data_IF_619289431951
#
_entry.id   IF_619289431951
#
_cell.length_a   1.000
_cell.length_b   1.000
_cell.length_c   1.000
_cell.angle_alpha   90.00
_cell.angle_beta   90.00
_cell.angle_gamma   90.00
#
_symmetry.space_group_name_H-M   'P 1'
#
loop_
_entity.id
_entity.type
_entity.pdbx_description
1 polymer ?
#
# COMPACT_ATOMS: atom_id res chain seq x y z
N UNK A 1 -33.43 21.99 -17.82
CA UNK A 1 -32.83 23.50 -18.14
C UNK A 1 -34.09 23.96 -19.02
N UNK A 2 -35.28 24.58 -18.36
CA UNK A 2 -35.78 26.31 -19.14
C UNK A 2 -35.08 27.43 -19.02
N UNK A 3 -34.77 27.69 -20.03
CA UNK A 3 -33.90 29.24 -20.01
C UNK A 3 -35.43 29.88 -20.47
N UNK A 4 -35.46 30.92 -19.50
CA UNK A 4 -36.54 32.10 -19.65
C UNK A 4 -35.44 33.18 -20.86
N UNK A 5 -35.99 33.42 -21.72
CA UNK A 5 -35.19 34.81 -22.59
C UNK A 5 -35.34 35.94 -21.42
N UNK A 6 -34.50 36.48 -21.39
CA UNK A 6 -33.74 38.14 -20.74
C UNK A 6 -33.73 39.09 -22.00
N UNK A 7 -35.04 39.44 -22.09
CA UNK A 7 -35.10 40.50 -23.07
C UNK A 7 -34.22 42.20 -22.28
N UNK A 8 -32.95 42.00 -22.98
CA UNK A 8 -32.13 43.21 -22.64
C UNK A 8 -32.29 44.37 -21.74
N UNK A 9 -31.36 44.43 -20.68
CA UNK A 9 -30.34 45.30 -20.89
C UNK A 9 -30.26 45.59 -19.21
N UNK A 10 -28.52 45.94 -18.52
CA UNK A 10 -28.27 46.14 -16.97
C UNK A 10 -28.20 44.35 -16.52
N UNK A 11 -26.56 44.48 -16.45
CA UNK A 11 -25.93 43.67 -15.22
C UNK A 11 -26.40 42.96 -14.22
N UNK A 12 -27.48 41.95 -14.20
CA UNK A 12 -27.84 41.44 -12.77
C UNK A 12 -27.90 39.45 -13.14
N UNK A 13 -27.36 38.79 -12.09
CA UNK A 13 -27.42 37.44 -12.03
C UNK A 13 -28.47 37.08 -12.50
N UNK A 14 -27.81 35.84 -13.69
CA UNK A 14 -28.08 34.76 -14.42
C UNK A 14 -29.07 34.02 -13.17
N UNK A 15 -30.06 34.07 -13.01
CA UNK A 15 -31.06 33.37 -11.64
C UNK A 15 -31.11 31.93 -12.26
N UNK A 16 -30.59 30.85 -11.23
CA UNK A 16 -30.85 29.56 -11.72
C UNK A 16 -32.33 28.77 -10.99
N UNK A 17 -32.95 28.69 -11.76
CA UNK A 17 -34.61 28.13 -11.88
C UNK A 17 -34.52 26.61 -11.58
N UNK A 18 -34.86 26.02 -10.96
CA UNK A 18 -34.96 24.39 -10.66
C UNK A 18 -36.39 24.45 -10.76
N UNK A 19 -36.81 23.03 -11.50
CA UNK A 19 -37.79 22.57 -11.58
C UNK A 19 -37.83 21.28 -10.21
N UNK A 20 -38.40 21.66 -9.28
CA UNK A 20 -38.48 21.09 -7.60
C UNK A 20 -39.26 19.94 -8.17
N UNK A 21 -40.32 20.03 -8.77
CA UNK A 21 -41.30 18.73 -8.94
C UNK A 21 -42.29 18.98 -10.13
N UNK A 22 -42.77 18.09 -10.69
CA UNK A 22 -43.55 17.82 -11.68
C UNK A 22 -44.69 17.26 -11.33
N UNK A 23 -46.00 17.69 -11.00
CA UNK A 23 -47.42 16.89 -10.81
C UNK A 23 -48.22 17.01 -12.17
N UNK A 24 -47.68 15.26 -12.68
CA UNK A 24 -48.43 14.92 -13.76
C UNK A 24 -49.74 14.98 -14.02
N UNK A 25 -50.42 14.39 -12.80
CA UNK A 25 -52.06 14.36 -12.46
C UNK A 25 -52.85 15.60 -12.41
N UNK A 26 -51.70 16.94 -11.59
CA UNK A 26 -52.77 18.12 -11.20
C UNK A 26 -52.44 18.96 -12.89
N UNK A 27 -51.38 18.60 -13.55
CA UNK A 27 -50.92 19.22 -14.13
C UNK A 27 -50.16 20.68 -13.72
N UNK A 28 -49.11 20.56 -12.89
CA UNK A 28 -48.44 21.37 -11.80
C UNK A 28 -47.18 20.99 -12.28
N UNK A 29 -46.46 22.23 -12.21
CA UNK A 29 -44.75 22.19 -12.37
C UNK A 29 -44.64 23.63 -11.02
N UNK A 30 -43.69 22.50 -10.55
CA UNK A 30 -43.07 23.72 -9.63
C UNK A 30 -41.98 23.75 -9.58
N UNK A 31 -41.71 25.29 -9.35
CA UNK A 31 -39.94 25.78 -10.06
C UNK A 31 -40.17 26.35 -8.69
N UNK A 32 -38.54 26.22 -8.64
CA UNK A 32 -38.07 26.74 -7.25
C UNK A 32 -36.88 27.62 -7.57
N UNK A 33 -36.75 28.61 -6.83
CA UNK A 33 -35.62 30.01 -7.25
C UNK A 33 -34.28 29.79 -6.23
N UNK A 34 -33.52 28.99 -6.91
CA UNK A 34 -32.23 29.03 -5.62
C UNK A 34 -31.50 30.10 -4.93
N UNK A 35 -31.09 31.22 -5.69
CA UNK A 35 -30.74 32.57 -5.52
C UNK A 35 -31.27 33.74 -6.54
N UNK A 36 -31.51 35.17 -6.03
CA UNK A 36 -32.09 36.39 -5.92
C UNK A 36 -33.64 36.49 -5.88
N UNK A 37 -33.96 37.50 -6.15
CA UNK A 37 -35.07 38.02 -5.70
C UNK A 37 -36.07 37.43 -6.96
N UNK A 38 -37.22 36.67 -6.32
CA UNK A 38 -38.13 36.29 -7.24
C UNK A 38 -38.94 37.28 -8.03
N UNK A 39 -39.28 38.08 -6.35
CA UNK A 39 -40.55 39.45 -6.89
C UNK A 39 -40.23 40.33 -7.84
N UNK A 40 -39.24 40.89 -7.95
CA UNK A 40 -38.96 41.96 -9.00
C UNK A 40 -39.26 41.32 -10.56
N UNK A 41 -39.11 40.14 -11.11
CA UNK A 41 -38.93 39.85 -12.42
C UNK A 41 -40.41 39.03 -12.40
N UNK A 42 -41.14 38.87 -11.87
CA UNK A 42 -42.45 38.13 -12.00
C UNK A 42 -43.42 38.89 -12.62
N UNK A 43 -43.34 40.87 -12.28
CA UNK A 43 -44.31 41.60 -12.97
C UNK A 43 -44.19 41.87 -14.05
N UNK A 44 -43.04 41.25 -15.20
CA UNK A 44 -42.61 41.37 -16.47
C UNK A 44 -42.36 39.92 -16.94
N UNK A 45 -43.26 38.83 -16.40
CA UNK A 45 -43.60 37.64 -17.20
C UNK A 45 -44.39 37.43 -17.86
N UNK A 46 -43.88 37.42 -19.31
CA UNK A 46 -44.64 37.34 -20.26
C UNK A 46 -44.71 35.22 -20.90
N UNK A 47 -45.77 34.98 -20.62
CA UNK A 47 -46.23 33.31 -21.46
C UNK A 47 -46.68 33.52 -22.13
N UNK A 48 -47.30 34.62 -22.77
CA UNK A 48 -48.10 33.80 -24.13
C UNK A 48 -47.58 33.48 -25.34
N UNK A 49 -46.68 33.66 -25.31
CA UNK A 49 -45.62 32.25 -25.73
C UNK A 49 -45.55 30.48 -25.78
N UNK A 50 -45.82 30.42 -24.70
CA UNK A 50 -45.37 29.42 -23.84
C UNK A 50 -47.00 28.42 -23.63
N UNK A 51 -46.92 27.29 -23.41
CA UNK A 51 -47.86 26.39 -22.74
C UNK A 51 -48.21 26.32 -21.68
N UNK A 52 -47.27 26.97 -20.76
CA UNK A 52 -47.64 27.23 -19.35
C UNK A 52 -48.07 28.62 -19.11
N UNK A 53 -49.27 28.70 -18.16
CA UNK A 53 -49.93 29.37 -17.72
C UNK A 53 -49.58 29.44 -15.80
N UNK A 54 -50.75 30.34 -15.29
CA UNK A 54 -50.73 30.32 -13.83
C UNK A 54 -51.73 31.14 -13.49
N UNK A 55 -52.51 30.98 -12.12
CA UNK A 55 -53.96 31.81 -11.90
C UNK A 55 -53.14 33.33 -11.76
N UNK A 56 -54.74 33.50 -12.64
CA UNK A 56 -54.09 35.11 -12.73
C UNK A 56 -54.51 35.87 -11.45
N UNK A 57 -53.82 36.94 -11.07
CA UNK A 57 -54.43 37.75 -9.70
C UNK A 57 -54.01 38.94 -9.81
N UNK A 58 -54.61 40.07 -9.76
CA UNK A 58 -54.65 41.63 -10.15
C UNK A 58 -54.06 42.58 -8.48
N UNK A 59 -52.70 43.00 -9.03
CA UNK A 59 -52.26 43.51 -7.76
C UNK A 59 -52.28 44.91 -7.89
N UNK A 60 -52.25 45.76 -7.03
CA UNK A 60 -51.95 47.48 -6.60
C UNK A 60 -50.75 47.63 -6.40
N UNK A 61 -49.55 48.21 -7.02
CA UNK A 61 -48.21 48.30 -6.46
C UNK A 61 -48.81 49.99 -5.45
N UNK A 62 -48.05 49.56 -3.92
CA UNK A 62 -47.50 50.95 -3.42
C UNK A 62 -46.71 51.26 -2.78
N UNK A 63 -45.97 52.49 -3.00
CA UNK A 63 -44.67 52.57 -2.00
C UNK A 63 -45.00 53.95 -1.16
N UNK A 64 -44.18 53.24 0.10
CA UNK A 64 -44.48 53.76 1.10
C UNK A 64 -43.02 54.09 2.38
N UNK A 65 -42.96 54.77 3.00
CA UNK A 65 -42.07 55.28 3.72
C UNK A 65 -41.55 54.28 4.55
N UNK A 66 -40.30 53.77 4.91
CA UNK A 66 -39.78 52.27 5.94
C UNK A 66 -40.07 53.06 7.37
N UNK A 67 -41.02 53.77 8.05
CA UNK A 67 -41.63 53.85 8.96
C UNK A 67 -43.20 53.11 9.27
N UNK A 68 -43.52 52.50 8.29
CA UNK A 68 -44.79 52.32 8.17
C UNK A 68 -44.47 50.01 8.85
N UNK A 69 -45.21 50.57 9.95
CA UNK A 69 -45.13 48.81 10.58
C UNK A 69 -45.76 47.73 9.80
N UNK A 70 -44.92 46.57 9.90
CA UNK A 70 -45.86 45.73 8.87
C UNK A 70 -47.08 45.02 9.81
N UNK A 71 -48.16 45.21 9.50
CA UNK A 71 -49.10 44.42 10.43
C UNK A 71 -49.88 43.33 9.06
N UNK A 72 -49.26 41.87 9.73
CA UNK A 72 -50.51 40.94 9.65
C UNK A 72 -51.42 40.81 10.06
N UNK A 73 -52.72 41.19 8.70
CA UNK A 73 -54.22 40.72 9.13
C UNK A 73 -54.29 39.45 9.34
N UNK A 74 -54.58 39.09 10.28
CA UNK A 74 -54.39 37.70 10.68
C UNK A 74 -56.09 37.37 10.19
N UNK A 75 -56.06 37.36 9.14
CA UNK A 75 -57.18 36.66 8.09
C UNK A 75 -56.99 35.60 7.39
N UNK A 76 -57.38 34.77 6.63
CA UNK A 76 -57.10 33.70 5.95
C UNK A 76 -56.02 33.89 4.49
N UNK A 77 -56.24 34.98 4.52
CA UNK A 77 -55.11 35.64 3.07
C UNK A 77 -54.43 36.80 3.37
N UNK A 78 -53.07 36.98 3.52
CA UNK A 78 -52.79 37.65 3.91
C UNK A 78 -52.77 39.02 2.70
N UNK A 79 -53.65 40.02 2.56
CA UNK A 79 -53.96 40.90 1.81
C UNK A 79 -53.00 41.88 1.17
N UNK A 80 -51.42 41.72 1.67
CA UNK A 80 -50.42 42.72 1.64
C UNK A 80 -48.92 42.82 1.76
N UNK A 81 -48.48 41.92 0.27
CA UNK A 81 -47.17 41.36 -0.19
C UNK A 81 -45.73 42.47 0.13
N UNK A 82 -45.46 42.66 1.22
CA UNK A 82 -44.03 43.23 1.28
C UNK A 82 -42.79 42.64 0.02
N UNK A 83 -42.52 43.83 -1.00
CA UNK A 83 -41.36 43.19 -1.96
C UNK A 83 -40.52 44.00 -1.93
N UNK A 84 -39.93 44.27 -0.83
CA UNK A 84 -38.21 44.87 -0.60
C UNK A 84 -37.91 43.39 0.21
N UNK A 85 -36.29 43.37 -0.26
CA UNK A 85 -35.34 44.75 -0.37
C UNK A 85 -35.62 44.41 -2.45
N UNK A 86 -36.67 43.47 -2.89
CA UNK A 86 -36.34 42.81 -3.93
C UNK A 86 -36.76 43.84 -5.08
N UNK A 87 -37.54 44.54 -5.11
CA UNK A 87 -37.78 46.17 -5.89
C UNK A 87 -37.88 46.99 -4.57
N UNK A 88 -36.60 47.51 -5.14
CA UNK A 88 -36.51 48.69 -3.99
C UNK A 88 -34.67 49.03 -4.12
N UNK A 89 -34.47 50.25 -4.51
CA UNK A 89 -32.88 51.17 -4.56
C UNK A 89 -32.41 50.13 -3.20
N UNK A 90 -30.77 50.00 -2.87
CA UNK A 90 -30.32 49.70 -2.04
C UNK A 90 -30.13 51.05 -0.50
N UNK A 91 -30.85 51.75 -0.70
CA UNK A 91 -30.67 52.60 0.47
C UNK A 91 -31.85 52.93 1.39
N UNK A 92 -32.21 51.96 1.56
CA UNK A 92 -33.56 51.48 2.62
C UNK A 92 -34.87 52.45 2.95
N UNK A 93 -34.91 53.39 2.24
CA UNK A 93 -35.58 54.70 2.56
C UNK A 93 -37.24 54.32 1.95
N UNK A 94 -37.55 53.85 1.30
CA UNK A 94 -38.85 53.22 0.84
C UNK A 94 -39.22 51.75 0.83
N UNK A 95 -40.38 51.09 1.46
CA UNK A 95 -40.47 49.47 1.36
C UNK A 95 -41.84 49.78 -0.22
N UNK A 96 -41.68 48.80 -0.73
CA UNK A 96 -42.42 48.72 -1.70
C UNK A 96 -43.77 47.54 -1.22
N UNK A 97 -44.92 47.49 -1.92
CA UNK A 97 -46.42 46.41 -1.22
C UNK A 97 -47.15 46.59 -2.31
N UNK A 98 -47.40 44.92 -2.77
CA UNK A 98 -48.30 44.46 -3.46
C UNK A 98 -49.26 44.82 -2.53
N UNK A 99 -50.74 44.98 -3.15
CA UNK A 99 -51.88 44.61 -2.43
C UNK A 99 -53.08 43.81 -3.41
N UNK A 100 -53.83 42.82 -2.87
CA UNK A 100 -54.23 42.08 -3.89
C UNK A 100 -55.45 42.45 -4.10
N UNK A 101 -55.73 43.28 -5.72
CA UNK A 101 -57.13 43.84 -5.77
C UNK A 101 -58.13 42.41 -5.88
N UNK A 102 -59.78 43.22 -5.70
CA UNK A 102 -61.02 42.09 -5.68
C UNK A 102 -61.05 41.84 -4.44
N UNK A 103 -60.46 40.86 -3.59
CA UNK A 103 -61.01 40.04 -2.12
C UNK A 103 -60.49 41.23 -1.15
N UNK A 104 -59.73 42.34 -1.37
CA UNK A 104 -59.20 43.10 -0.21
C UNK A 104 -59.44 44.82 0.31
N UNK A 105 -59.71 44.71 1.41
CA UNK A 105 -60.52 46.21 1.18
C UNK A 105 -59.26 47.22 1.63
N UNK A 106 -58.39 48.07 0.72
CA UNK A 106 -57.85 49.37 0.68
C UNK A 106 -58.01 49.77 2.46
N UNK A 107 -59.37 49.87 2.70
CA UNK A 107 -60.02 50.64 3.90
C UNK A 107 -59.57 50.30 5.22
N UNK A 108 -59.11 48.94 5.34
CA UNK A 108 -58.31 47.90 6.35
C UNK A 108 -57.23 48.37 6.55
N UNK A 109 -56.24 48.77 5.58
CA UNK A 109 -54.85 48.91 5.49
C UNK A 109 -54.56 50.26 5.65
N UNK A 110 -53.49 50.50 6.49
CA UNK A 110 -52.36 51.28 6.71
C UNK A 110 -51.75 52.47 5.58
N UNK A 111 -52.63 52.28 4.59
CA UNK A 111 -51.75 52.69 3.42
C UNK A 111 -51.90 54.01 3.06
N UNK A 112 -52.17 55.24 4.33
CA UNK A 112 -52.46 56.64 3.87
C UNK A 112 -50.82 57.27 3.48
N UNK A 113 -49.83 56.84 4.26
CA UNK A 113 -48.27 57.47 3.32
C UNK A 113 -48.07 56.76 2.64
N UNK A 114 -48.44 56.19 2.09
CA UNK A 114 -48.25 55.10 0.59
C UNK A 114 -48.92 56.04 -0.59
N UNK A 115 -47.82 56.50 -1.56
CA UNK A 115 -48.16 56.47 -2.98
C UNK A 115 -48.19 55.00 -3.52
N UNK A 116 -49.53 55.17 -4.58
CA UNK A 116 -49.98 53.86 -5.72
C UNK A 116 -49.13 54.44 -6.88
N UNK A 117 -48.94 53.33 -7.13
CA UNK A 117 -47.40 53.31 -8.65
C UNK A 117 -47.58 53.10 -9.23
N UNK A 118 -48.32 51.58 -9.28
CA UNK A 118 -49.37 50.81 -10.59
C UNK A 118 -50.11 49.69 -10.02
N UNK A 119 -51.14 49.31 -11.57
CA UNK A 119 -51.36 48.64 -11.20
C UNK A 119 -50.75 47.40 -12.34
N UNK A 120 -51.10 46.00 -12.05
CA UNK A 120 -50.71 45.00 -12.61
C UNK A 120 -51.93 43.77 -12.46
N UNK A 121 -51.88 43.55 -13.49
CA UNK A 121 -52.61 42.31 -14.05
C UNK A 121 -52.31 41.65 -14.55
N UNK A 122 -52.99 39.83 -14.00
CA UNK A 122 -52.19 38.55 -14.52
C UNK A 122 -50.77 38.84 -14.01
N UNK A 123 -50.79 38.64 -12.76
CA UNK A 123 -49.44 38.25 -12.02
C UNK A 123 -50.10 37.00 -11.31
N UNK A 124 -48.91 36.08 -11.29
CA UNK A 124 -48.91 35.15 -10.13
C UNK A 124 -48.72 35.67 -8.79
N UNK A 125 -49.61 34.03 -7.62
CA UNK A 125 -49.93 34.22 -6.74
C UNK A 125 -48.57 34.54 -5.83
N UNK A 126 -48.03 36.04 -5.03
CA UNK A 126 -46.76 36.62 -4.78
C UNK A 126 -46.92 36.15 -3.41
N UNK A 127 -47.89 35.77 -2.66
CA UNK A 127 -47.49 35.15 -1.50
C UNK A 127 -47.18 33.55 -1.42
N UNK A 128 -47.48 32.66 -2.11
CA UNK A 128 -47.13 31.59 -2.44
C UNK A 128 -45.88 31.75 -2.69
N UNK A 129 -45.28 32.44 -3.73
CA UNK A 129 -43.65 32.56 -4.25
C UNK A 129 -43.03 33.08 -2.81
N UNK A 130 -43.42 34.54 -2.26
CA UNK A 130 -42.71 34.70 -0.84
C UNK A 130 -42.33 33.72 0.11
N UNK A 131 -43.39 32.93 0.12
CA UNK A 131 -43.60 32.12 1.95
C UNK A 131 -42.27 30.77 1.30
N UNK A 132 -42.50 30.55 -0.29
CA UNK A 132 -42.10 29.00 -0.17
C UNK A 132 -40.60 29.39 -1.56
N UNK A 133 -40.35 30.78 -1.79
CA UNK A 133 -39.77 30.68 -3.28
C UNK A 133 -40.51 29.94 -3.86
N UNK A 134 -41.48 29.44 -4.29
CA UNK A 134 -42.07 28.49 -5.11
C UNK A 134 -43.14 29.26 -6.29
N UNK A 135 -42.47 28.54 -7.79
CA UNK A 135 -43.52 29.89 -8.87
C UNK A 135 -44.22 28.28 -9.26
N UNK A 136 -45.80 28.10 -9.40
CA UNK A 136 -46.40 27.37 -9.86
C UNK A 136 -46.93 27.67 -11.31
N UNK A 137 -46.69 27.03 -12.02
CA UNK A 137 -46.88 27.07 -13.73
C UNK A 137 -47.86 25.54 -13.93
N UNK A 138 -49.21 25.94 -14.87
CA UNK A 138 -49.96 24.56 -15.23
C UNK A 138 -49.80 24.68 -16.10
N UNK A 139 -50.14 24.00 -16.72
CA UNK A 139 -50.52 23.38 -18.47
C UNK A 139 -51.66 22.56 -18.73
N UNK A 140 -52.52 23.27 -19.92
CA UNK A 140 -53.96 22.62 -20.41
C UNK A 140 -53.69 21.56 -21.13
N UNK A 141 -52.72 21.65 -22.45
CA UNK A 141 -52.41 20.93 -23.36
C UNK A 141 -50.94 20.51 -23.43
N UNK A 142 -51.25 18.83 -23.32
CA UNK A 142 -52.26 17.96 -23.71
C UNK A 142 -53.02 17.77 -22.15
N UNK A 143 -54.43 17.58 -22.40
CA UNK A 143 -55.62 17.49 -21.28
C UNK A 143 -54.89 15.73 -21.12
N UNK A 144 -54.11 15.27 -20.25
CA UNK A 144 -54.01 14.02 -19.84
C UNK A 144 -54.46 13.31 -18.27
N UNK A 145 -55.30 14.11 -17.78
CA UNK A 145 -56.33 13.44 -16.20
C UNK A 145 -57.25 12.82 -17.04
N UNK A 146 -57.97 12.61 -17.77
CA UNK A 146 -59.23 11.99 -18.42
C UNK A 146 -57.93 10.62 -18.92
N UNK A 147 -57.10 10.57 -19.40
CA UNK A 147 -56.18 8.98 -19.30
C UNK A 147 -55.86 8.79 -18.25
N UNK A 148 -54.91 9.23 -17.31
CA UNK A 148 -54.55 8.75 -15.88
C UNK A 148 -55.35 8.48 -14.87
N UNK A 149 -56.54 9.25 -14.88
CA UNK A 149 -57.49 9.02 -13.83
C UNK A 149 -58.37 7.08 -14.63
N UNK A 150 -57.94 7.28 -15.82
CA UNK A 150 -58.34 5.51 -16.44
C UNK A 150 -57.06 4.37 -15.82
N UNK A 151 -55.76 4.95 -15.22
CA UNK A 151 -54.66 4.13 -15.31
C UNK A 151 -54.34 4.45 -16.74
N UNK A 152 -54.19 5.10 -17.70
CA UNK A 152 -53.65 4.58 -19.14
C UNK A 152 -52.43 6.39 -18.94
N UNK A 153 -51.54 5.79 -19.58
CA UNK A 153 -50.25 6.99 -20.27
C UNK A 153 -51.16 8.05 -21.19
N UNK A 154 -50.68 8.71 -21.45
CA UNK A 154 -51.25 10.10 -22.14
C UNK A 154 -50.09 9.85 -23.14
N UNK A 155 -50.20 10.17 -24.18
CA UNK A 155 -49.47 10.77 -25.51
C UNK A 155 -50.28 11.81 -26.38
N UNK A 156 -49.22 12.89 -27.29
CA UNK A 156 -49.70 13.38 -28.05
C UNK A 156 -49.99 12.57 -29.80
N UNK A 157 -51.02 12.77 -30.04
CA UNK A 157 -51.73 12.31 -31.43
C UNK A 157 -50.67 12.73 -32.62
N UNK A 158 -49.76 11.63 -33.10
CA UNK A 158 -48.89 12.19 -34.17
C UNK A 158 -49.92 12.18 -35.66
N UNK A 159 -50.41 13.50 -35.86
CA UNK A 159 -50.98 13.26 -37.52
C UNK A 159 -50.44 14.39 -38.20
N UNK A 160 -49.45 13.27 -38.94
CA UNK A 160 -49.28 13.50 -40.14
C UNK A 160 -50.64 13.30 -41.06
N UNK A 161 -50.90 14.25 -41.42
CA UNK A 161 -52.17 14.58 -42.66
C UNK A 161 -53.54 14.58 -41.64
N UNK A 162 -53.98 15.91 -41.11
CA UNK A 162 -54.91 16.99 -41.34
C UNK A 162 -54.90 18.26 -41.32
N UNK A 163 -54.93 18.68 -42.38
CA UNK A 163 -55.32 20.06 -42.76
C UNK A 163 -56.86 20.69 -42.45
N UNK A 164 -56.69 20.87 -41.14
CA UNK A 164 -57.49 22.27 -40.46
C UNK A 164 -57.03 22.60 -38.87
N UNK A 165 -56.78 23.59 -38.69
CA UNK A 165 -56.41 24.46 -37.54
C UNK A 165 -57.64 23.93 -36.68
N UNK A 166 -56.84 24.02 -35.47
CA UNK A 166 -57.14 23.39 -34.06
C UNK A 166 -57.79 22.31 -33.86
N UNK A 167 -56.70 21.26 -33.20
CA UNK A 167 -56.98 20.75 -32.13
C UNK A 167 -56.09 19.76 -31.66
N UNK A 168 -55.78 19.97 -30.82
CA UNK A 168 -54.45 19.14 -30.55
C UNK A 168 -54.69 18.05 -29.45
N UNK A 169 -55.08 17.10 -30.30
CA UNK A 169 -55.88 15.43 -30.11
C UNK A 169 -54.96 14.78 -28.93
N UNK A 170 -55.21 14.38 -28.14
CA UNK A 170 -54.80 13.46 -26.90
C UNK A 170 -54.86 11.94 -27.22
N UNK A 171 -53.99 10.74 -27.06
CA UNK A 171 -54.45 9.65 -26.92
C UNK A 171 -53.99 8.91 -26.00
N UNK A 172 -55.06 8.36 -24.88
CA UNK A 172 -54.53 7.32 -24.13
C UNK A 172 -54.19 5.98 -24.43
N UNK A 173 -53.17 5.15 -24.03
CA UNK A 173 -52.55 4.40 -24.41
C UNK A 173 -52.33 3.38 -23.03
N UNK A 174 -52.31 2.20 -23.28
CA UNK A 174 -51.60 1.12 -22.00
C UNK A 174 -50.22 0.64 -22.04
N UNK A 175 -49.21 0.60 -21.12
CA UNK A 175 -47.94 -0.07 -21.40
C UNK A 175 -48.23 -1.18 -20.79
N UNK A 176 -48.16 -2.19 -21.81
CA UNK A 176 -48.30 -3.61 -22.08
C UNK A 176 -46.50 -3.69 -20.93
N UNK A 177 -46.57 -3.66 -19.77
CA UNK A 177 -45.66 -4.05 -19.22
C UNK A 177 -44.43 -4.46 -19.76
N UNK A 178 -43.21 -4.16 -19.50
CA UNK A 178 -42.67 -5.30 -19.77
C UNK A 178 -42.29 -6.91 -19.17
N UNK A 179 -42.71 -7.76 -20.07
CA UNK A 179 -42.39 -9.45 -20.33
C UNK A 179 -40.81 -9.34 -18.98
N UNK A 180 -40.97 -9.68 -18.01
CA UNK A 180 -39.77 -9.56 -16.56
C UNK A 180 -39.06 -10.65 -18.42
N UNK A 181 -37.59 -10.20 -18.69
CA UNK A 181 -36.82 -11.18 -19.12
C UNK A 181 -35.97 -11.87 -18.01
N UNK A 182 -35.92 -12.90 -17.62
CA UNK A 182 -34.66 -13.45 -16.73
C UNK A 182 -33.51 -13.06 -16.62
N UNK A 183 -33.21 -12.30 -17.73
CA UNK A 183 -31.83 -12.60 -18.16
C UNK A 183 -31.12 -11.27 -17.03
N UNK A 184 -31.65 -10.35 -16.79
CA UNK A 184 -31.42 -9.11 -16.00
C UNK A 184 -30.66 -9.25 -14.77
N UNK A 185 -31.24 -10.29 -13.80
CA UNK A 185 -30.81 -10.75 -12.75
C UNK A 185 -29.32 -11.70 -12.66
N UNK A 186 -29.61 -12.38 -14.26
CA UNK A 186 -28.47 -13.21 -14.22
C UNK A 186 -27.06 -11.92 -14.76
N UNK A 187 -27.72 -10.98 -14.91
CA UNK A 187 -26.18 -9.71 -15.06
C UNK A 187 -25.68 -9.14 -14.00
N UNK A 188 -27.00 -8.57 -13.18
CA UNK A 188 -26.26 -8.61 -11.53
C UNK A 188 -25.68 -9.25 -11.16
N UNK A 189 -26.24 -10.67 -10.73
CA UNK A 189 -25.37 -11.49 -10.06
C UNK A 189 -23.97 -11.93 -10.58
N UNK A 190 -23.76 -12.19 -11.81
CA UNK A 190 -22.29 -12.28 -12.92
C UNK A 190 -21.61 -11.03 -12.00
N UNK A 191 -22.09 -9.91 -12.24
CA UNK A 191 -21.28 -8.64 -11.77
C UNK A 191 -20.66 -8.96 -10.38
N UNK A 192 -21.43 -8.89 -9.00
CA UNK A 192 -21.74 -9.25 -8.11
C UNK A 192 -20.04 -10.08 -7.62
N UNK A 193 -20.46 -11.43 -8.52
CA UNK A 193 -19.30 -12.88 -8.11
C UNK A 193 -18.17 -12.33 -8.86
N UNK A 194 -18.00 -11.22 -9.98
CA UNK A 194 -16.70 -11.24 -10.42
C UNK A 194 -16.05 -9.71 -9.46
N UNK A 195 -16.95 -9.02 -8.64
CA UNK A 195 -16.41 -8.36 -7.28
C UNK A 195 -16.10 -8.82 -6.77
N UNK A 196 -16.33 -9.80 -5.94
CA UNK A 196 -16.34 -10.85 -5.20
C UNK A 196 -15.00 -11.09 -5.05
N UNK A 197 -14.80 -12.04 -6.10
CA UNK A 197 -13.36 -12.99 -6.99
C UNK A 197 -12.64 -11.95 -6.89
N UNK A 198 -12.50 -10.52 -7.48
CA UNK A 198 -11.09 -9.34 -7.66
C UNK A 198 -11.30 -9.23 -6.39
N UNK A 199 -11.86 -8.98 -5.20
CA UNK A 199 -11.82 -8.70 -3.87
C UNK A 199 -10.87 -9.93 -3.04
N UNK A 200 -11.07 -10.85 -3.11
CA UNK A 200 -10.63 -12.29 -2.81
C UNK A 200 -9.37 -12.45 -3.24
N UNK A 201 -9.04 -12.11 -4.48
CA UNK A 201 -7.64 -12.40 -5.41
C UNK A 201 -6.91 -10.94 -4.63
N UNK A 202 -7.01 -9.96 -3.98
CA UNK A 202 -6.44 -8.95 -3.61
C UNK A 202 -6.10 -9.07 -2.53
N UNK A 203 -7.17 -9.46 -1.34
CA UNK A 203 -6.56 -9.91 -0.44
C UNK A 203 -5.48 -11.18 -0.15
N UNK A 204 -5.50 -12.18 -0.91
CA UNK A 204 -4.94 -13.49 -1.35
C UNK A 204 -3.55 -13.23 -1.42
N UNK A 205 -3.37 -12.55 -2.72
CA UNK A 205 -2.69 -11.51 -3.18
C UNK A 205 -1.54 -10.52 -1.93
N UNK A 206 -2.60 -10.08 -1.69
CA UNK A 206 -1.85 -8.95 0.02
C UNK A 206 -1.24 -9.83 1.09
N UNK A 207 -2.10 -10.76 1.71
CA UNK A 207 -1.26 -11.73 2.62
C UNK A 207 0.01 -12.53 2.04
N UNK A 208 -0.06 -13.17 0.91
CA UNK A 208 0.71 -13.58 0.42
C UNK A 208 2.16 -13.22 0.37
N UNK A 209 1.75 -11.70 -0.87
CA UNK A 209 3.08 -10.41 -0.23
C UNK A 209 3.93 -10.23 0.95
N UNK A 210 2.53 -10.39 1.77
CA UNK A 210 3.31 -9.80 3.11
C UNK A 210 3.99 -11.19 3.69
N UNK A 211 3.27 -12.02 3.86
CA UNK A 211 3.61 -13.26 4.65
C UNK A 211 5.09 -14.00 3.67
N UNK A 212 5.43 -13.30 2.10
CA UNK A 212 6.56 -13.17 1.63
C UNK A 212 7.63 -12.55 2.01
N UNK A 213 7.25 -11.29 2.16
CA UNK A 213 8.27 -10.02 3.42
C UNK A 213 8.63 -10.35 4.17
N UNK A 214 8.15 -11.16 5.04
CA UNK A 214 7.98 -11.03 6.15
C UNK A 214 9.55 -12.43 6.38
N UNK A 215 8.83 -13.33 5.74
CA UNK A 215 10.36 -14.40 5.67
C UNK A 215 11.41 -14.15 5.43
N UNK A 216 11.46 -13.21 3.69
CA UNK A 216 12.74 -12.45 2.96
C UNK A 216 13.72 -11.75 4.45
N UNK A 217 12.49 -11.02 5.55
CA UNK A 217 13.00 -10.50 6.22
C UNK A 217 13.84 -11.25 7.19
N UNK A 218 13.02 -12.14 7.44
CA UNK A 218 13.68 -13.53 8.57
C UNK A 218 14.86 -13.57 7.78
N UNK A 219 15.06 -13.95 6.88
CA UNK A 219 16.39 -15.02 6.07
C UNK A 219 17.49 -13.30 6.22
N UNK A 220 17.49 -12.31 5.55
CA UNK A 220 17.85 -11.10 5.79
C UNK A 220 18.53 -10.61 7.41
N UNK A 221 17.33 -11.47 8.85
CA UNK A 221 17.85 -10.77 10.36
C UNK A 221 19.22 -12.69 9.95
N UNK A 222 18.49 -13.41 9.71
CA UNK A 222 19.36 -14.26 9.84
C UNK A 222 20.41 -14.87 9.29
N UNK A 223 20.72 -14.66 8.01
CA UNK A 223 21.56 -14.20 7.27
C UNK A 223 22.95 -13.17 7.92
N UNK A 224 22.38 -11.85 8.40
CA UNK A 224 22.84 -10.96 9.09
C UNK A 224 23.52 -11.54 10.44
N UNK A 225 22.86 -12.23 11.21
CA UNK A 225 23.08 -12.91 12.80
C UNK A 225 24.04 -13.72 12.29
N UNK A 226 24.42 -14.78 11.17
CA UNK A 226 25.10 -15.59 10.78
C UNK A 226 26.72 -14.53 10.44
N UNK A 227 26.32 -13.61 9.56
CA UNK A 227 27.73 -12.80 9.05
C UNK A 227 28.47 -12.40 10.86
N UNK A 228 27.68 -11.92 11.87
CA UNK A 228 27.86 -11.09 13.35
C UNK A 228 28.56 -12.15 14.04
N UNK A 229 27.92 -13.56 13.81
CA UNK A 229 28.50 -14.68 14.58
C UNK A 229 29.64 -15.26 13.90
N UNK A 230 30.19 -14.92 12.38
CA UNK A 230 30.97 -14.90 11.82
C UNK A 230 32.10 -14.08 12.07
N UNK A 231 32.02 -13.14 12.84
CA UNK A 231 33.07 -12.26 13.09
C UNK A 231 33.30 -12.52 14.70
N UNK A 232 33.10 -13.29 15.44
CA UNK A 232 34.05 -13.32 16.71
C UNK A 232 33.56 -15.03 17.03
N UNK A 233 34.60 -15.73 17.54
CA UNK A 233 34.17 -17.39 17.49
C UNK A 233 33.42 -17.22 19.06
N UNK A 234 32.04 -17.93 18.92
CA UNK A 234 31.36 -18.32 20.43
C UNK A 234 32.01 -18.81 21.35
N UNK A 235 31.45 -18.94 22.57
CA UNK A 235 32.06 -19.22 23.72
C UNK A 235 31.03 -20.45 23.68
N UNK A 236 31.23 -21.88 23.50
CA UNK A 236 30.59 -22.63 23.89
C UNK A 236 30.53 -23.68 25.69
N UNK A 237 29.35 -24.13 26.20
CA UNK A 237 29.47 -24.95 27.16
C UNK A 237 29.87 -25.84 26.92
N UNK A 238 30.74 -27.15 27.73
CA UNK A 238 30.90 -28.37 27.49
C UNK A 238 29.93 -28.80 27.52
N UNK A 239 28.67 -29.04 28.14
CA UNK A 239 26.91 -29.51 27.75
C UNK A 239 26.77 -29.19 26.14
N UNK A 240 27.39 -28.12 25.86
CA UNK A 240 27.07 -27.77 24.34
C UNK A 240 27.69 -28.35 23.15
N UNK A 241 28.74 -28.56 23.61
CA UNK A 241 29.85 -29.22 22.88
C UNK A 241 29.18 -30.92 23.12
N UNK A 242 29.11 -31.57 23.89
CA UNK A 242 28.36 -32.90 24.30
C UNK A 242 27.28 -33.02 23.45
N UNK A 243 26.10 -32.12 23.26
CA UNK A 243 25.25 -32.02 22.36
C UNK A 243 25.42 -32.21 21.09
N UNK A 244 26.51 -30.45 20.37
CA UNK A 244 26.80 -31.05 19.24
C UNK A 244 27.46 -32.06 18.34
N UNK A 245 28.29 -32.67 19.37
CA UNK A 245 28.76 -34.01 19.03
C UNK A 245 28.06 -35.00 18.85
N UNK A 246 27.02 -35.14 19.56
CA UNK A 246 25.70 -36.00 19.52
C UNK A 246 26.72 -37.02 20.63
N UNK A 247 26.89 -36.69 21.56
CA UNK A 247 27.85 -37.35 22.83
C UNK A 247 28.89 -38.05 22.32
N UNK A 248 29.81 -37.24 21.23
CA UNK A 248 30.96 -37.71 20.70
C UNK A 248 31.21 -39.05 19.85
N UNK A 249 29.91 -39.34 19.19
CA UNK A 249 29.43 -40.10 18.75
C UNK A 249 30.40 -40.67 17.10
N UNK A 250 30.57 -39.66 16.57
CA UNK A 250 31.32 -39.78 14.61
C UNK A 250 32.39 -39.11 15.06
N UNK A 251 33.38 -40.04 15.15
CA UNK A 251 34.90 -39.68 15.63
C UNK A 251 35.55 -39.38 13.92
N UNK A 252 35.97 -37.71 13.66
CA UNK A 252 37.09 -37.79 12.71
C UNK A 252 38.42 -38.43 12.48
N UNK A 253 39.33 -38.32 13.62
CA UNK A 253 40.81 -38.68 13.66
C UNK A 253 41.05 -38.16 14.80
N UNK A 254 41.95 -38.62 15.36
CA UNK A 254 42.79 -38.78 16.40
C UNK A 254 44.46 -38.33 15.90
N UNK A 255 45.02 -36.98 17.02
CA UNK A 255 46.60 -37.22 17.31
C UNK A 255 47.22 -36.78 18.54
N UNK A 256 48.39 -36.05 18.51
CA UNK A 256 48.90 -35.40 19.48
C UNK A 256 48.43 -34.45 19.88
N UNK A 257 47.44 -33.61 19.30
CA UNK A 257 46.82 -32.20 19.79
C UNK A 257 45.23 -32.45 20.16
N UNK A 258 44.88 -34.13 20.12
CA UNK A 258 43.53 -34.23 20.21
C UNK A 258 42.92 -34.75 19.73
N UNK A 259 41.71 -35.06 19.88
CA UNK A 259 40.78 -35.74 19.01
C UNK A 259 39.40 -34.65 18.55
N UNK A 260 39.08 -35.24 16.96
CA UNK A 260 38.55 -34.39 16.44
C UNK A 260 36.93 -35.47 16.36
N UNK A 261 35.33 -34.84 16.20
CA UNK A 261 34.25 -35.49 16.12
C UNK A 261 33.70 -34.53 15.03
N UNK A 262 32.64 -34.92 14.67
CA UNK A 262 32.05 -34.66 13.74
C UNK A 262 31.05 -33.98 14.57
N UNK A 263 30.36 -32.71 13.90
CA UNK A 263 29.30 -32.38 15.10
C UNK A 263 28.34 -31.51 14.28
N UNK A 264 27.10 -30.73 14.93
CA UNK A 264 26.16 -29.93 14.13
C UNK A 264 25.81 -29.35 14.99
N UNK A 265 25.70 -27.87 14.79
CA UNK A 265 25.21 -26.66 15.35
C UNK A 265 23.64 -26.20 15.08
N UNK A 266 23.49 -26.45 14.22
CA UNK A 266 22.17 -25.72 13.73
C UNK A 266 21.76 -27.03 12.83
N UNK A 267 20.37 -27.17 12.18
CA UNK A 267 20.05 -28.13 11.20
C UNK A 267 20.61 -28.26 9.70
N UNK A 268 21.69 -26.85 9.57
CA UNK A 268 22.14 -27.05 8.37
C UNK A 268 23.90 -26.53 8.23
N UNK A 269 24.23 -26.71 9.79
CA UNK A 269 25.77 -26.14 9.51
C UNK A 269 26.05 -27.22 10.51
N UNK A 270 27.16 -28.12 9.76
CA UNK A 270 28.14 -29.01 10.19
C UNK A 270 29.16 -28.23 10.66
N UNK A 271 30.04 -29.01 11.83
CA UNK A 271 30.98 -28.42 11.98
C UNK A 271 31.93 -29.83 12.75
N UNK A 272 33.51 -29.76 12.65
CA UNK A 272 34.31 -30.31 13.34
C UNK A 272 34.55 -29.77 14.73
N UNK A 273 34.70 -30.46 15.66
CA UNK A 273 34.97 -30.27 17.01
C UNK A 273 36.49 -31.13 17.45
N UNK A 274 37.12 -30.46 17.74
CA UNK A 274 38.26 -30.59 18.01
C UNK A 274 38.83 -30.49 19.85
N UNK A 275 38.74 -31.99 20.30
CA UNK A 275 39.13 -31.78 22.19
C UNK A 275 40.24 -31.96 22.05
N UNK A 276 40.96 -30.92 22.74
CA UNK A 276 42.19 -30.80 22.97
C UNK A 276 42.68 -31.64 24.08
N UNK A 277 44.00 -32.46 24.20
CA UNK A 277 44.30 -33.12 25.13
C UNK A 277 45.15 -32.54 25.98
N UNK A 278 44.55 -32.88 27.31
CA UNK A 278 45.15 -32.57 28.82
C UNK A 278 46.28 -32.86 29.24
N UNK A 279 47.26 -33.58 28.31
CA UNK A 279 48.12 -34.49 28.71
C UNK A 279 49.74 -33.53 28.71
N UNK A 280 49.37 -33.01 27.35
CA UNK A 280 50.57 -32.14 27.53
C UNK A 280 50.45 -30.22 28.06
N UNK A 281 51.41 -29.80 29.12
CA UNK A 281 51.68 -28.42 29.42
C UNK A 281 51.34 -27.26 28.59
N UNK A 282 52.00 -27.76 27.33
CA UNK A 282 51.62 -26.49 26.28
C UNK A 282 50.57 -26.54 25.52
N UNK A 283 49.63 -27.41 26.12
CA UNK A 283 47.86 -27.61 25.59
C UNK A 283 47.14 -26.66 25.63
N UNK A 284 47.28 -26.06 26.69
CA UNK A 284 47.12 -24.24 26.82
C UNK A 284 47.00 -23.19 25.93
N UNK A 285 48.51 -23.36 25.78
CA UNK A 285 49.30 -22.33 24.97
C UNK A 285 48.81 -22.41 23.30
N UNK A 286 48.92 -23.67 22.84
CA UNK A 286 47.97 -23.96 21.91
C UNK A 286 46.65 -24.03 21.55
N UNK A 287 46.02 -23.58 22.51
CA UNK A 287 44.71 -23.46 22.65
C UNK A 287 44.22 -21.86 22.85
N UNK A 288 45.68 -21.22 23.66
CA UNK A 288 45.19 -19.68 23.18
C UNK A 288 45.86 -18.53 22.51
N UNK A 289 46.95 -19.25 21.61
CA UNK A 289 47.49 -18.77 20.18
C UNK A 289 46.32 -19.03 19.10
N UNK A 290 45.63 -20.35 19.37
CA UNK A 290 44.56 -20.55 18.21
C UNK A 290 43.41 -19.96 18.34
N UNK A 291 42.84 -19.61 19.64
CA UNK A 291 41.68 -18.84 19.72
C UNK A 291 42.15 -17.44 19.38
N UNK A 292 43.51 -17.68 20.07
CA UNK A 292 43.96 -16.01 19.68
C UNK A 292 44.17 -15.40 18.18
N UNK A 293 44.30 -16.21 17.59
CA UNK A 293 44.69 -15.78 15.97
C UNK A 293 43.43 -16.11 15.31
N UNK A 294 42.98 -17.61 15.32
CA UNK A 294 41.96 -17.77 14.11
C UNK A 294 40.77 -16.98 14.35
N UNK A 295 39.94 -16.43 15.87
CA UNK A 295 39.55 -15.60 16.30
C UNK A 295 39.10 -14.25 15.74
N UNK A 296 40.27 -13.44 14.67
CA UNK A 296 40.20 -12.36 13.78
C UNK A 296 40.63 -13.11 12.12
N UNK A 297 40.17 -14.01 11.87
CA UNK A 297 40.49 -14.36 10.48
C UNK A 297 39.45 -14.92 10.20
N UNK A 298 39.18 -14.64 8.75
CA UNK A 298 38.00 -15.01 7.96
C UNK A 298 38.59 -14.49 6.61
N UNK A 299 38.73 -15.85 5.83
CA UNK A 299 39.36 -16.15 4.51
C UNK A 299 38.70 -17.46 3.72
N UNK A 300 38.76 -17.29 2.16
CA UNK A 300 37.70 -18.33 1.76
C UNK A 300 39.19 -19.22 1.58
N UNK A 301 39.91 -19.24 1.50
CA UNK A 301 41.18 -20.20 1.74
C UNK A 301 41.72 -20.29 3.29
N UNK A 302 41.12 -19.88 4.53
CA UNK A 302 41.53 -20.40 5.72
C UNK A 302 40.22 -21.21 6.59
N UNK A 303 40.72 -22.20 7.60
CA UNK A 303 39.21 -22.78 7.90
C UNK A 303 38.75 -21.40 8.79
N UNK A 304 37.45 -21.70 8.95
CA UNK A 304 36.77 -20.50 10.32
C UNK A 304 36.59 -21.08 11.34
N UNK A 305 37.19 -20.65 12.43
CA UNK A 305 36.92 -21.27 14.08
C UNK A 305 35.87 -20.24 14.30
N UNK A 306 34.18 -21.64 14.34
CA UNK A 306 33.48 -20.75 14.97
C UNK A 306 33.40 -20.99 16.71
N UNK A 307 34.22 -21.35 17.06
CA UNK A 307 33.55 -21.35 18.07
C UNK A 307 35.08 -22.37 19.19
N UNK A 308 34.96 -21.85 20.52
CA UNK A 308 35.71 -22.67 21.38
C UNK A 308 34.84 -22.77 22.66
N UNK A 309 35.34 -24.05 23.61
CA UNK A 309 35.16 -24.42 24.86
C UNK A 309 36.27 -24.34 25.44
N UNK A 310 36.31 -23.74 27.22
CA UNK A 310 36.99 -23.34 28.30
C UNK A 310 36.17 -23.61 29.60
N UNK A 311 35.99 -24.65 29.98
CA UNK A 311 34.87 -25.27 30.78
C UNK A 311 36.06 -25.89 31.58
N UNK A 312 36.04 -25.48 33.32
CA UNK A 312 37.19 -25.99 33.76
C UNK A 312 38.77 -26.50 33.22
N UNK A 313 38.80 -27.92 33.04
CA UNK A 313 40.04 -28.72 32.56
C UNK A 313 39.59 -29.01 31.19
N UNK A 314 38.45 -28.82 30.30
CA UNK A 314 38.11 -29.35 29.06
C UNK A 314 38.30 -28.06 28.21
N UNK A 315 39.10 -28.29 26.83
CA UNK A 315 39.35 -27.31 26.10
C UNK A 315 38.47 -27.84 24.61
N UNK A 316 38.16 -27.34 24.19
CA UNK A 316 37.72 -27.37 22.72
C UNK A 316 37.85 -26.48 21.33
N UNK A 317 37.74 -26.85 20.28
CA UNK A 317 37.87 -25.49 19.43
C UNK A 317 36.82 -26.13 18.46
N UNK A 318 35.92 -25.59 17.95
CA UNK A 318 34.58 -25.48 16.86
C UNK A 318 34.81 -25.05 15.76
N UNK A 319 35.32 -26.19 14.54
CA UNK A 319 35.47 -25.19 12.87
C UNK A 319 34.41 -25.86 12.37
N UNK A 320 34.06 -25.15 10.99
CA UNK A 320 33.39 -25.55 9.80
C UNK A 320 34.22 -26.53 9.58
N UNK A 321 33.09 -27.79 9.41
CA UNK A 321 33.41 -28.97 9.02
C UNK A 321 33.87 -29.32 7.01
N UNK A 322 34.66 -29.84 6.85
CA UNK A 322 35.39 -29.75 5.73
C UNK A 322 35.01 -30.86 5.21
N UNK A 323 34.43 -31.21 3.91
CA UNK A 323 33.54 -32.70 3.85
C UNK A 323 35.14 -33.72 3.10
N UNK A 324 35.76 -33.10 2.24
CA UNK A 324 36.27 -33.99 1.53
C UNK A 324 37.96 -34.05 2.48
N UNK A 325 37.68 -33.74 3.48
CA UNK A 325 39.01 -34.20 4.26
C UNK A 325 40.57 -33.79 3.99
N UNK A 326 41.87 -34.61 4.45
CA UNK A 326 43.31 -33.29 4.41
C UNK A 326 43.12 -33.43 2.49
N UNK A 327 44.35 -32.60 2.18
CA UNK A 327 44.99 -32.80 0.79
C UNK A 327 45.69 -34.30 0.74
N UNK A 328 46.20 -34.18 2.34
CA UNK A 328 47.14 -35.28 2.45
C UNK A 328 46.63 -36.88 1.54
N UNK A 329 45.35 -37.04 1.70
CA UNK A 329 44.51 -38.17 1.66
C UNK A 329 44.25 -38.29 -0.58
N UNK A 330 44.57 -36.86 -1.01
CA UNK A 330 44.69 -37.63 -2.30
C UNK A 330 46.07 -37.74 -3.31
N UNK A 331 47.02 -37.02 -2.19
CA UNK A 331 48.70 -37.46 -2.44
C UNK A 331 48.89 -38.70 -2.33
N UNK A 332 48.83 -38.96 -1.19
CA UNK A 332 49.21 -40.27 -1.13
C UNK A 332 48.22 -41.83 -2.11
N UNK A 333 47.00 -41.34 -2.46
CA UNK A 333 46.36 -42.50 -3.17
C UNK A 333 47.06 -42.13 -4.57
N UNK A 334 47.56 -40.50 -4.70
CA UNK A 334 47.60 -40.91 -6.25
C UNK A 334 49.40 -41.48 -6.41
N UNK A 335 50.26 -41.56 -5.64
CA UNK A 335 50.98 -42.09 -5.17
C UNK A 335 51.25 -43.86 -5.63
N UNK A 336 50.46 -44.20 -4.34
CA UNK A 336 49.98 -46.01 -4.84
C UNK A 336 49.37 -45.82 -5.97
N UNK A 337 48.82 -45.37 -6.94
CA UNK A 337 48.10 -45.87 -8.10
C UNK A 337 49.37 -45.98 -9.64
N UNK A 338 50.63 -44.85 -8.92
CA UNK A 338 51.84 -44.76 -9.72
C UNK A 338 52.02 -46.26 -9.81
N UNK A 339 52.46 -46.87 -8.85
CA UNK A 339 53.25 -47.98 -8.58
C UNK A 339 52.72 -49.27 -8.79
N UNK A 340 51.35 -49.58 -8.94
CA UNK A 340 50.21 -50.31 -9.42
C UNK A 340 49.54 -50.47 -11.02
N UNK A 341 49.95 -51.17 -11.72
CA UNK A 341 49.03 -51.22 -12.65
C UNK A 341 47.90 -51.95 -12.89
N UNK A 342 47.11 -52.12 -12.08
CA UNK A 342 45.97 -53.01 -11.92
C UNK A 342 45.05 -52.60 -11.08
N UNK A 343 43.75 -51.94 -11.53
CA UNK A 343 42.49 -51.89 -10.62
C UNK A 343 41.94 -50.59 -10.82
N UNK A 344 41.13 -50.19 -11.93
CA UNK A 344 39.59 -50.05 -11.75
C UNK A 344 39.26 -49.49 -10.76
N UNK A 345 39.70 -48.43 -9.91
CA UNK A 345 38.85 -47.44 -9.48
C UNK A 345 39.39 -46.26 -9.50
N UNK A 346 39.77 -45.41 -10.58
CA UNK A 346 40.39 -44.09 -10.96
C UNK A 346 40.20 -42.78 -10.30
N UNK A 347 39.73 -42.95 -8.70
CA UNK A 347 38.74 -42.11 -8.37
C UNK A 347 38.94 -40.84 -7.99
N UNK A 348 40.46 -40.74 -7.19
CA UNK A 348 40.83 -40.17 -6.32
C UNK A 348 42.33 -39.16 -6.40
N UNK A 349 42.86 -39.30 -8.13
CA UNK A 349 43.85 -38.17 -7.94
C UNK A 349 42.64 -37.22 -8.42
N UNK A 350 43.55 -35.83 -8.15
CA UNK A 350 43.04 -34.44 -8.62
C UNK A 350 43.97 -34.32 -10.07
N UNK A 351 43.46 -34.12 -10.79
CA UNK A 351 44.01 -33.84 -12.03
C UNK A 351 44.84 -32.54 -11.64
N UNK A 352 46.02 -32.04 -12.86
CA UNK A 352 47.09 -31.34 -12.18
C UNK A 352 46.39 -30.05 -12.31
N UNK A 353 45.16 -29.31 -13.22
CA UNK A 353 44.65 -28.18 -13.17
C UNK A 353 43.92 -28.20 -11.80
N UNK A 354 43.38 -29.73 -11.06
CA UNK A 354 42.70 -29.03 -9.76
C UNK A 354 43.41 -29.01 -8.70
N UNK A 355 44.99 -29.69 -9.26
CA UNK A 355 46.30 -29.15 -7.89
C UNK A 355 46.77 -27.84 -8.15
N UNK A 356 46.70 -27.00 -9.20
CA UNK A 356 47.13 -26.36 -9.86
C UNK A 356 46.12 -24.96 -9.06
N UNK A 357 45.07 -24.88 -8.92
CA UNK A 357 43.72 -24.32 -8.14
C UNK A 357 44.41 -24.19 -6.59
N UNK A 358 44.16 -25.59 -6.34
CA UNK A 358 44.84 -26.08 -4.85
C UNK A 358 46.09 -25.24 -4.67
N UNK A 359 47.21 -25.22 -4.99
CA UNK A 359 48.35 -24.61 -4.99
C UNK A 359 48.17 -23.49 -5.01
N UNK A 360 47.27 -22.57 -5.83
CA UNK A 360 46.80 -20.62 -6.33
C UNK A 360 46.28 -20.58 -4.66
N UNK A 361 45.02 -21.52 -3.99
CA UNK A 361 44.28 -20.90 -3.02
C UNK A 361 45.14 -21.27 -1.62
N UNK A 362 46.17 -22.38 -1.72
CA UNK A 362 47.13 -21.91 -0.68
C UNK A 362 48.30 -21.25 -0.05
N UNK A 363 48.84 -20.36 -0.79
CA UNK A 363 49.21 -19.45 -1.47
C UNK A 363 48.36 -18.43 -1.48
N UNK A 364 47.44 -18.14 -1.53
CA UNK A 364 46.29 -16.88 -1.50
C UNK A 364 46.11 -17.03 0.05
N UNK A 365 45.89 -18.06 0.89
CA UNK A 365 45.56 -18.36 2.04
C UNK A 365 46.80 -17.42 2.95
N UNK A 366 48.10 -18.19 2.75
CA UNK A 366 49.14 -18.15 3.09
C UNK A 366 49.44 -15.90 3.03
N UNK A 367 49.40 -15.87 2.07
CA UNK A 367 49.41 -14.10 1.74
C UNK A 367 48.18 -13.44 2.70
N UNK A 368 47.23 -13.83 2.26
CA UNK A 368 46.22 -12.92 3.49
C UNK A 368 46.55 -13.21 4.70
N UNK A 369 47.75 -14.10 5.25
CA UNK A 369 47.78 -14.48 7.05
C UNK A 369 49.01 -13.33 7.06
N UNK A 370 50.26 -13.44 5.82
CA UNK A 370 50.96 -12.68 5.66
C UNK A 370 50.83 -11.12 6.01
N UNK A 371 49.85 -10.37 5.08
CA UNK A 371 49.49 -9.51 4.27
C UNK A 371 48.34 -8.36 4.41
N UNK A 372 47.37 -9.32 4.73
CA UNK A 372 45.84 -9.31 4.83
C UNK A 372 45.43 -9.08 6.29
N UNK A 373 46.19 -9.32 7.36
CA UNK A 373 46.05 -9.01 9.11
C UNK A 373 46.60 -8.10 9.53
N UNK A 374 45.33 -7.43 10.23
CA UNK A 374 45.71 -6.46 10.71
C UNK A 374 47.36 -6.54 11.50
N UNK A 375 47.55 -7.64 11.69
CA UNK A 375 49.30 -7.83 12.46
C UNK A 375 49.45 -9.46 11.77
N UNK A 376 50.81 -9.16 11.33
CA UNK A 376 51.58 -10.39 10.33
C UNK A 376 51.43 -11.68 11.23
N UNK A 377 50.42 -12.62 10.21
CA UNK A 377 50.29 -14.64 11.17
C UNK A 377 51.30 -15.48 10.35
N UNK A 378 52.35 -16.20 11.36
CA UNK A 378 52.66 -17.12 11.06
C UNK A 378 52.34 -18.37 11.17
N UNK A 379 52.22 -18.97 10.26
CA UNK A 379 51.31 -20.58 10.35
C UNK A 379 52.59 -21.74 11.29
N UNK A 380 53.84 -21.32 11.00
CA UNK A 380 54.70 -22.50 11.24
C UNK A 380 54.24 -24.21 10.76
N UNK A 381 53.38 -24.64 10.63
CA UNK A 381 52.95 -26.18 10.37
C UNK A 381 52.28 -26.01 9.20
N UNK A 382 52.97 -25.86 7.41
CA UNK A 382 52.24 -26.07 6.68
C UNK A 382 52.37 -27.12 5.73
N UNK A 383 51.43 -27.90 6.08
CA UNK A 383 51.65 -29.37 5.27
C UNK A 383 50.66 -29.82 4.50
N UNK A 384 50.35 -30.98 3.57
CA UNK A 384 48.99 -31.36 3.43
C UNK A 384 48.18 -31.76 4.18
N UNK A 385 48.73 -32.52 5.35
CA UNK A 385 48.01 -32.96 6.64
C UNK A 385 46.93 -31.62 6.89
N UNK A 386 47.30 -30.55 7.06
CA UNK A 386 47.06 -28.68 7.59
C UNK A 386 45.83 -28.32 6.20
N UNK A 387 45.77 -29.22 5.01
CA UNK A 387 45.12 -28.18 4.54
C UNK A 387 43.75 -29.23 3.91
N UNK A 388 43.05 -28.60 4.55
CA UNK A 388 41.63 -29.13 4.40
C UNK A 388 40.94 -29.10 2.54
N UNK A 389 40.07 -29.90 2.13
CA UNK A 389 39.56 -29.10 1.18
C UNK A 389 37.84 -29.64 1.40
N UNK A 390 37.30 -28.31 1.02
CA UNK A 390 35.53 -28.16 1.00
C UNK A 390 35.12 -28.95 -0.70
N UNK A 391 33.83 -28.74 -0.04
CA UNK A 391 32.93 -29.87 -1.32
C UNK A 391 33.61 -29.36 -2.47
N UNK A 392 34.16 -27.95 -3.55
CA UNK A 392 34.87 -28.01 -4.36
C UNK A 392 36.14 -28.02 -4.82
N UNK A 393 36.53 -28.46 -3.83
CA UNK A 393 38.11 -28.76 -3.39
C UNK A 393 38.88 -27.46 -2.83
N UNK A 394 38.07 -26.49 -2.87
CA UNK A 394 38.48 -25.22 -2.34
C UNK A 394 39.57 -25.46 -0.95
N UNK A 395 40.41 -25.30 -1.08
CA UNK A 395 41.76 -25.49 0.13
C UNK A 395 41.36 -24.33 0.81
N UNK A 396 41.35 -25.08 2.10
CA UNK A 396 41.63 -23.98 3.69
C UNK A 396 42.56 -24.48 4.34
N UNK A 397 43.25 -24.10 4.87
CA UNK A 397 44.45 -23.93 6.25
C UNK A 397 44.20 -23.80 6.75
N UNK A 398 44.89 -25.01 7.85
CA UNK A 398 43.86 -25.61 9.12
C UNK A 398 45.05 -25.53 10.14
N UNK A 399 44.88 -25.98 11.90
CA UNK A 399 45.92 -26.23 12.42
C UNK A 399 47.01 -24.81 13.04
N UNK A 400 46.39 -24.03 13.59
CA UNK A 400 46.98 -23.13 14.02
C UNK A 400 47.19 -22.96 15.67
N UNK A 401 47.64 -24.07 16.38
CA UNK A 401 48.30 -24.26 17.76
C UNK A 401 49.80 -23.88 17.32
N UNK A 402 50.68 -23.76 16.88
CA UNK A 402 52.25 -23.27 16.44
C UNK A 402 52.06 -21.99 15.73
N UNK A 403 50.72 -21.24 15.69
CA UNK A 403 51.12 -20.23 14.89
C UNK A 403 51.85 -18.96 15.97
N UNK A 404 51.97 -17.63 15.38
CA UNK A 404 52.46 -16.45 15.86
C UNK A 404 52.22 -15.11 15.37
N UNK A 405 51.42 -14.35 16.27
CA UNK A 405 51.67 -12.98 15.98
C UNK A 405 52.63 -12.33 16.23
N UNK A 406 53.27 -11.13 14.83
CA UNK A 406 54.12 -10.45 14.99
C UNK A 406 53.67 -9.15 14.38
N UNK A 407 54.21 -8.42 15.29
CA UNK A 407 54.23 -6.77 15.22
C UNK A 407 54.69 -6.24 13.86
N UNK A 408 53.63 -5.17 12.98
CA UNK A 408 53.84 -4.99 11.97
C UNK A 408 55.33 -3.51 11.88
N UNK A 409 55.83 -3.44 12.89
CA UNK A 409 57.00 -2.85 13.38
C UNK A 409 58.55 -3.04 11.65
N UNK A 410 58.23 -2.21 11.33
CA UNK A 410 59.45 -2.14 10.02
C UNK A 410 61.03 -2.49 10.43
N UNK A 411 61.21 -2.95 12.28
CA UNK A 411 62.50 -3.33 12.66
C UNK A 411 61.72 -4.76 12.30
N UNK A 412 63.08 -5.63 11.20
CA UNK A 412 63.18 -6.87 11.80
C UNK A 412 63.88 -7.60 12.85
N UNK A 413 62.69 -7.77 13.54
CA UNK A 413 62.90 -8.86 15.28
C UNK A 413 62.97 -9.88 14.61
N UNK A 414 64.89 -10.50 14.69
CA UNK A 414 64.80 -11.96 14.32
C UNK A 414 64.15 -12.62 14.84
N UNK A 415 63.30 -13.18 14.42
CA UNK A 415 62.25 -14.29 15.06
C UNK A 415 63.29 -15.75 14.71
N UNK A 416 63.82 -16.00 16.39
CA UNK A 416 64.96 -16.89 16.35
C UNK A 416 64.23 -18.07 15.70
N UNK A 417 64.86 -18.71 15.16
CA UNK A 417 64.58 -20.39 14.47
C UNK A 417 64.94 -21.21 14.99
N UNK A 418 65.42 -21.37 16.24
CA UNK A 418 65.80 -22.27 17.03
C UNK A 418 64.66 -22.73 17.51
N UNK A 419 63.40 -22.00 18.16
CA UNK A 419 62.21 -22.49 18.80
C UNK A 419 61.41 -23.52 17.88
N UNK A 420 61.29 -22.73 16.64
CA UNK A 420 60.28 -23.83 15.46
C UNK A 420 61.31 -25.41 14.76
N UNK A 421 62.28 -25.21 15.11
CA UNK A 421 63.40 -26.40 14.23
C UNK A 421 63.39 -27.88 15.26
N UNK A 422 63.08 -27.37 16.46
CA UNK A 422 62.99 -28.14 17.58
C UNK A 422 61.41 -28.76 17.96
N UNK A 423 60.94 -28.35 17.01
CA UNK A 423 59.05 -28.74 17.24
C UNK A 423 58.72 -29.72 16.52
N UNK A 424 59.51 -29.63 14.90
CA UNK A 424 58.91 -30.88 14.14
C UNK A 424 59.85 -32.24 14.08
N UNK A 425 60.89 -32.13 15.09
CA UNK A 425 61.57 -33.23 15.26
C UNK A 425 61.37 -34.00 15.86
N UNK A 426 59.95 -34.04 16.68
CA UNK A 426 59.26 -35.06 17.68
C UNK A 426 57.92 -35.82 17.61
#
# INVERSE_FOLDING_TARGET
MMIMPSSSSANHDKQHVLVKKINYTTQEIEIHYQIGCPLGQIFYLNLSSSPFGFEDFNYTLFSCPSSVPYISTGTSYDCLTKLSPCLGNINNQTNYYALLGGYCSISRMPLVSCTKVLDYASVPDLFTIKQANILKLLWFIPDCRRCEDLGKECRFKDEFYSTQKNHTETQCYVLKGPKRPRATLRILGICALSVVAIVTGIVISYVYSSTKTEKESQLRIERFLDDYRALKPSRYSYADIKRMTNKFKDKLGQGAQGTVFKGKLSSELLVAVKILSNSNEKAGEDFINEVGTMGRIHHVNVVRLVGFCADGFIRALVYDFLPNGSLQNFISSSAAAADHMSRHDNSNFLGWDKLQDIALGIAKGIEYLHQGCDQQILHFDIKPHNVLLYQNFTPKVCDFGLAKLCSNSKDQSAISMTTARARSLL
#
